data_IF_414387772313
#
_entry.id   IF_414387772313
#
_cell.length_a   1.000
_cell.length_b   1.000
_cell.length_c   1.000
_cell.angle_alpha   90.00
_cell.angle_beta   90.00
_cell.angle_gamma   90.00
#
_symmetry.space_group_name_H-M   'P 1'
#
loop_
_entity.id
_entity.type
_entity.pdbx_description
1 polymer ?
#
# COMPACT_ATOMS: atom_id res chain seq x y z
N UNK A 1 23.33 -1.46 -37.25
CA UNK A 1 23.60 0.37 -36.84
C UNK A 1 22.53 1.10 -37.00
N UNK A 2 21.71 1.01 -35.42
CA UNK A 2 22.15 1.64 -34.24
C UNK A 2 20.66 1.40 -33.52
N UNK A 3 19.96 0.14 -33.57
CA UNK A 3 18.64 0.21 -32.61
C UNK A 3 19.20 0.04 -31.06
N UNK A 4 20.25 0.39 -30.46
CA UNK A 4 20.49 -0.60 -29.15
C UNK A 4 20.84 1.02 -28.48
N UNK A 5 20.59 2.18 -29.02
CA UNK A 5 20.75 3.63 -28.41
C UNK A 5 19.08 4.16 -27.61
N UNK A 6 17.94 3.47 -27.93
CA UNK A 6 16.75 4.35 -27.89
C UNK A 6 16.28 3.94 -26.47
N UNK A 7 17.02 2.52 -26.51
CA UNK A 7 15.96 1.75 -24.94
C UNK A 7 16.90 2.59 -23.91
N UNK A 8 18.22 3.15 -24.15
CA UNK A 8 18.60 3.79 -22.48
C UNK A 8 18.18 5.04 -22.23
N UNK A 9 18.23 5.59 -23.17
CA UNK A 9 17.71 7.22 -22.92
C UNK A 9 15.83 6.84 -21.93
N UNK A 10 15.07 6.04 -22.68
CA UNK A 10 13.68 6.46 -22.06
C UNK A 10 13.95 4.71 -20.40
N UNK A 11 15.13 4.34 -19.95
CA UNK A 11 14.88 3.77 -18.92
C UNK A 11 15.85 4.74 -17.96
N UNK A 12 16.43 5.73 -18.13
CA UNK A 12 17.08 7.30 -17.59
C UNK A 12 15.76 7.93 -17.02
N UNK A 13 14.91 8.11 -18.10
CA UNK A 13 13.94 9.08 -17.87
C UNK A 13 12.82 8.20 -16.83
N UNK A 14 12.48 7.28 -16.87
CA UNK A 14 11.82 6.49 -16.03
C UNK A 14 12.20 6.50 -15.00
N UNK A 15 13.51 6.31 -14.53
CA UNK A 15 14.53 5.95 -13.70
C UNK A 15 14.62 7.61 -12.67
N UNK A 16 14.62 8.44 -13.37
CA UNK A 16 14.66 9.47 -12.84
C UNK A 16 13.28 10.26 -12.72
N UNK A 17 12.51 10.07 -13.50
CA UNK A 17 11.26 9.91 -12.99
C UNK A 17 10.40 9.51 -11.51
N UNK A 18 11.14 8.55 -11.18
CA UNK A 18 10.52 7.54 -10.42
C UNK A 18 11.42 8.36 -9.23
N UNK A 19 12.72 8.63 -9.52
CA UNK A 19 13.63 9.33 -8.27
C UNK A 19 12.82 10.40 -7.51
N UNK A 20 12.59 11.59 -8.41
CA UNK A 20 11.81 12.73 -8.12
C UNK A 20 10.67 12.42 -8.29
N UNK A 21 9.69 11.15 -8.44
CA UNK A 21 8.24 11.27 -7.59
C UNK A 21 8.59 10.57 -5.86
N UNK A 22 9.86 10.17 -5.86
CA UNK A 22 10.77 9.90 -4.00
C UNK A 22 11.06 10.46 -3.82
N UNK A 23 11.26 11.84 -4.16
CA UNK A 23 11.66 12.85 -3.97
C UNK A 23 10.95 13.99 -3.22
N UNK A 24 9.64 14.05 -3.92
CA UNK A 24 8.75 15.17 -4.11
C UNK A 24 7.38 14.64 -3.01
N UNK A 25 7.69 13.32 -2.04
CA UNK A 25 6.78 13.10 -0.79
C UNK A 25 7.38 13.10 0.22
N UNK A 26 8.62 13.78 0.58
CA UNK A 26 9.35 14.03 1.93
C UNK A 26 8.62 15.39 2.37
N UNK A 27 7.23 14.75 2.99
CA UNK A 27 7.16 15.38 4.28
C UNK A 27 7.94 15.29 4.66
N UNK A 28 9.10 15.95 5.72
CA UNK A 28 10.44 15.66 5.85
C UNK A 28 9.92 15.77 7.57
N UNK A 29 9.52 14.56 7.75
CA UNK A 29 8.24 14.49 9.11
C UNK A 29 9.77 14.84 10.77
N UNK A 30 9.23 15.11 11.49
CA UNK A 30 9.87 15.54 12.58
C UNK A 30 9.25 14.21 13.26
N UNK A 31 10.48 13.26 13.99
CA UNK A 31 9.99 12.32 14.51
C UNK A 31 10.88 12.38 16.16
N UNK A 32 10.19 12.35 17.38
CA UNK A 32 10.51 12.38 18.31
C UNK A 32 9.84 11.30 19.13
N UNK A 33 10.56 10.69 19.53
CA UNK A 33 10.73 9.39 20.64
C UNK A 33 11.30 9.71 21.96
N UNK A 34 9.81 8.63 23.05
CA UNK A 34 10.82 8.91 24.46
C UNK A 34 10.50 7.45 25.18
N UNK A 35 11.10 6.73 26.07
CA UNK A 35 10.96 5.87 26.98
C UNK A 35 9.54 6.01 27.70
N UNK A 36 8.84 5.25 27.81
CA UNK A 36 7.55 5.09 28.28
C UNK A 36 7.61 4.55 29.86
N UNK A 37 8.88 4.21 30.38
CA UNK A 37 9.29 4.02 31.48
C UNK A 37 9.93 5.04 32.70
N UNK A 38 10.33 6.29 31.60
CA UNK A 38 10.29 7.55 32.33
C UNK A 38 9.48 8.58 32.95
N UNK A 39 8.85 8.04 34.28
CA UNK A 39 7.84 8.79 35.30
C UNK A 39 6.55 8.98 34.80
N UNK A 40 5.73 9.46 35.50
CA UNK A 40 4.16 9.14 35.26
C UNK A 40 3.41 10.29 34.07
N UNK A 41 4.25 11.09 33.66
CA UNK A 41 4.58 12.66 32.55
C UNK A 41 6.00 12.61 32.07
N UNK A 42 5.94 13.06 31.28
CA UNK A 42 6.88 13.19 30.05
C UNK A 42 6.37 14.28 29.16
N UNK A 43 7.91 14.49 28.04
CA UNK A 43 7.47 15.92 27.35
C UNK A 43 8.12 15.35 26.09
N UNK A 44 7.72 16.00 24.72
CA UNK A 44 8.23 15.78 23.54
C UNK A 44 8.55 16.91 23.09
N UNK A 45 9.43 17.17 22.05
CA UNK A 45 9.42 17.99 21.24
C UNK A 45 9.78 17.63 20.32
N UNK A 46 8.89 18.31 19.57
CA UNK A 46 9.19 18.05 17.77
C UNK A 46 9.16 19.88 16.90
N UNK A 47 10.37 19.64 16.00
CA UNK A 47 10.51 21.03 15.35
C UNK A 47 10.56 20.70 13.82
N UNK A 48 10.20 21.09 12.57
CA UNK A 48 9.98 20.69 11.38
C UNK A 48 10.07 22.32 10.57
N UNK A 49 10.77 22.37 9.65
CA UNK A 49 10.74 23.49 9.05
C UNK A 49 10.29 22.99 7.50
N UNK A 50 9.16 23.72 7.02
CA UNK A 50 8.41 23.72 5.84
C UNK A 50 9.26 24.90 4.68
N UNK A 51 8.84 23.99 3.45
CA UNK A 51 9.40 24.79 2.93
C UNK A 51 8.85 25.03 1.63
N UNK A 52 8.70 26.40 0.82
CA UNK A 52 7.74 26.71 -0.30
C UNK A 52 7.97 26.37 -1.47
N UNK A 53 7.42 25.56 -2.47
CA UNK A 53 8.08 25.50 -3.97
C UNK A 53 7.78 26.96 -4.64
N UNK A 54 8.96 27.49 -5.24
CA UNK A 54 8.71 28.46 -6.22
C UNK A 54 9.77 28.30 -7.14
N UNK A 55 8.95 28.76 -8.25
CA UNK A 55 9.20 27.96 -9.65
C UNK A 55 9.46 29.23 -10.79
N UNK A 56 10.78 29.26 -10.89
CA UNK A 56 11.19 30.29 -11.64
C UNK A 56 11.43 29.56 -13.36
N UNK A 57 11.89 30.89 -13.98
CA UNK A 57 12.06 30.54 -15.32
C UNK A 57 12.72 31.25 -16.23
N UNK A 58 14.19 30.37 -16.09
CA UNK A 58 15.44 30.35 -16.99
C UNK A 58 15.43 31.02 -18.31
N UNK A 59 16.08 31.67 -18.52
CA UNK A 59 16.26 31.31 -20.00
C UNK A 59 17.75 31.00 -20.26
N UNK A 60 17.90 30.46 -21.51
CA UNK A 60 19.18 29.63 -22.13
C UNK A 60 18.98 29.89 -23.58
N UNK A 61 20.02 29.53 -23.82
CA UNK A 61 20.59 30.14 -25.30
C UNK A 61 20.77 28.63 -25.79
N UNK A 62 19.94 28.64 -26.94
CA UNK A 62 19.90 27.33 -27.78
C UNK A 62 20.27 27.20 -29.05
N UNK A 63 20.33 26.36 -29.99
CA UNK A 63 19.81 26.27 -31.87
C UNK A 63 18.85 25.74 -31.76
N UNK A 64 18.32 26.86 -32.60
CA UNK A 64 16.64 26.31 -33.09
C UNK A 64 16.91 26.16 -34.61
N UNK A 65 16.09 25.17 -34.78
CA UNK A 65 16.08 24.79 -36.36
C UNK A 65 14.41 25.49 -36.92
N UNK A 66 14.16 25.95 -38.20
CA UNK A 66 13.11 26.03 -38.95
C UNK A 66 13.29 25.78 -40.09
N UNK A 67 12.28 24.65 -40.58
CA UNK A 67 11.71 24.35 -42.05
C UNK A 67 11.46 25.73 -43.18
N UNK A 68 12.02 26.15 -44.08
CA UNK A 68 12.20 27.18 -44.99
C UNK A 68 12.36 26.75 -45.89
N UNK A 69 11.35 26.93 -47.59
CA UNK A 69 11.11 26.67 -48.31
C UNK A 69 12.22 26.88 -49.46
N UNK A 70 12.64 26.19 -49.85
CA UNK A 70 14.36 26.18 -50.91
C UNK A 70 13.64 26.19 -52.26
N UNK A 71 12.53 26.13 -53.19
CA UNK A 71 12.39 25.91 -54.19
C UNK A 71 11.66 24.69 -54.50
N UNK A 72 11.07 24.45 -55.69
CA UNK A 72 10.77 23.39 -55.98
C UNK A 72 11.91 21.77 -56.45
N UNK A 73 11.68 20.99 -56.41
CA UNK A 73 12.39 20.14 -57.24
C UNK A 73 11.90 18.87 -57.75
N UNK A 74 11.65 18.92 -59.34
CA UNK A 74 10.99 17.70 -60.14
C UNK A 74 11.13 16.79 -59.57
N UNK A 75 10.40 15.67 -59.15
CA UNK A 75 10.26 14.66 -59.18
C UNK A 75 9.65 13.70 -60.17
N UNK A 76 10.44 12.82 -61.00
CA UNK A 76 9.50 12.07 -62.10
C UNK A 76 9.28 10.91 -61.11
N UNK A 77 8.31 9.87 -61.85
CA UNK A 77 7.90 8.70 -61.57
C UNK A 77 7.45 8.10 -62.89
N UNK A 78 7.90 6.43 -62.73
CA UNK A 78 6.82 5.88 -63.97
C UNK A 78 5.69 5.84 -64.20
N UNK A 79 5.24 6.50 -64.85
CA UNK A 79 3.57 6.41 -65.49
C UNK A 79 3.13 5.33 -65.50
N UNK A 80 1.97 5.88 -66.42
CA UNK A 80 1.42 4.37 -66.67
C UNK A 80 1.70 3.78 -67.91
N UNK A 81 1.82 2.45 -68.25
CA UNK A 81 2.14 2.32 -69.53
C UNK A 81 1.69 1.67 -70.18
N UNK A 82 1.02 2.43 -71.66
CA UNK A 82 0.21 1.75 -72.99
C UNK A 82 0.76 0.81 -74.15
N UNK A 83 0.06 -0.55 -73.89
CA UNK A 83 0.59 -1.12 -75.38
C UNK A 83 -0.45 -0.55 -75.95
N UNK A 84 1.09 0.04 -77.03
CA UNK A 84 1.07 1.05 -78.68
C UNK A 84 1.12 -0.46 -79.60
N UNK A 85 -0.08 -0.44 -80.89
CA UNK A 85 -0.10 -1.44 -81.72
C UNK A 85 0.18 -0.95 -82.84
N UNK A 86 0.68 -1.29 -84.25
CA UNK A 86 0.62 0.07 -85.21
C UNK A 86 0.73 -1.91 -86.62
N UNK A 87 -0.25 -1.39 -87.06
CA UNK A 87 -0.67 -2.63 -88.13
C UNK A 87 0.26 -2.14 -89.14
N UNK A 88 1.44 -3.29 -89.66
CA UNK A 88 2.08 -3.82 -90.75
C UNK A 88 1.66 -4.19 -92.26
N UNK A 89 1.34 -3.52 -93.33
CA UNK A 89 0.77 -4.20 -94.28
C UNK A 89 1.27 -5.42 -94.42
N UNK A 90 0.65 -6.52 -94.70
CA UNK A 90 0.96 -7.90 -95.39
C UNK A 90 1.55 -8.68 -93.88
N UNK A 91 1.89 -8.76 -92.97
CA UNK A 91 2.75 -8.92 -92.13
C UNK A 91 1.75 -9.20 -90.59
N UNK A 92 0.93 -8.03 -90.45
CA UNK A 92 -0.19 -8.03 -89.19
C UNK A 92 0.14 -6.62 -88.31
N UNK A 93 0.25 -7.15 -87.19
CA UNK A 93 0.28 -5.86 -86.06
C UNK A 93 0.74 -6.23 -85.07
N UNK A 94 2.20 -5.20 -84.87
CA UNK A 94 3.18 -5.07 -84.17
C UNK A 94 2.56 -4.10 -83.00
N UNK A 95 3.14 -4.78 -81.71
CA UNK A 95 2.73 -3.98 -80.49
C UNK A 95 3.82 -3.85 -79.52
N UNK A 96 3.87 -2.63 -78.78
CA UNK A 96 5.20 -2.83 -77.96
C UNK A 96 4.46 -1.44 -76.81
N UNK A 97 4.59 -2.04 -75.32
CA UNK A 97 4.90 -1.09 -74.10
C UNK A 97 5.31 -0.09 -74.13
N UNK A 98 4.42 1.06 -74.10
CA UNK A 98 5.25 2.73 -73.70
C UNK A 98 4.90 3.10 -72.41
N UNK A 99 6.35 3.66 -71.42
CA UNK A 99 6.08 3.89 -70.45
C UNK A 99 6.05 5.31 -70.78
N UNK A 100 5.11 5.85 -70.28
CA UNK A 100 5.30 7.23 -69.71
C UNK A 100 5.93 8.05 -68.70
N UNK A 101 6.99 8.71 -68.82
CA UNK A 101 6.90 9.52 -67.58
C UNK A 101 6.63 10.29 -66.99
N UNK A 102 5.60 10.51 -65.68
CA UNK A 102 5.26 11.70 -65.41
C UNK A 102 5.70 12.59 -63.83
N UNK A 103 6.21 13.53 -64.49
CA UNK A 103 7.09 14.61 -63.55
C UNK A 103 6.40 15.50 -62.65
N UNK A 104 6.10 15.59 -61.75
CA UNK A 104 5.85 16.64 -60.74
C UNK A 104 6.96 17.43 -60.28
N UNK A 105 6.42 18.98 -60.05
CA UNK A 105 7.34 20.02 -59.14
C UNK A 105 7.38 19.68 -57.54
N UNK A 106 7.73 19.44 -56.71
CA UNK A 106 7.38 18.58 -55.56
C UNK A 106 8.25 19.93 -54.49
N UNK A 107 7.07 20.70 -53.80
CA UNK A 107 8.04 21.39 -52.85
C UNK A 107 9.61 21.42 -51.78
N UNK A 108 10.49 21.40 -51.82
CA UNK A 108 11.99 21.77 -51.19
C UNK A 108 11.50 21.72 -49.80
N UNK A 109 12.41 21.66 -49.08
CA UNK A 109 12.74 22.55 -47.85
C UNK A 109 13.99 22.42 -47.11
N UNK A 110 14.84 23.44 -46.96
CA UNK A 110 16.10 23.17 -46.05
C UNK A 110 15.69 23.99 -44.97
N UNK A 111 16.29 23.10 -44.10
CA UNK A 111 16.52 23.52 -42.36
C UNK A 111 17.48 24.35 -42.11
N UNK A 112 16.98 25.38 -41.92
CA UNK A 112 18.25 26.76 -41.20
C UNK A 112 17.73 27.04 -40.07
N UNK A 113 19.41 27.03 -39.14
CA UNK A 113 19.32 26.79 -38.05
C UNK A 113 19.25 28.45 -37.37
N UNK A 114 19.13 28.97 -36.52
CA UNK A 114 18.95 29.86 -35.56
C UNK A 114 19.68 30.11 -34.32
N UNK A 115 19.97 30.97 -33.73
CA UNK A 115 19.80 31.19 -31.78
C UNK A 115 18.18 31.65 -31.42
N UNK A 116 17.87 30.75 -30.05
CA UNK A 116 17.00 31.25 -29.55
C UNK A 116 17.40 30.96 -28.74
N UNK A 117 16.48 31.83 -27.30
CA UNK A 117 16.22 31.28 -26.07
C UNK A 117 14.94 30.86 -25.73
N UNK A 118 15.38 29.73 -25.15
CA UNK A 118 14.18 28.95 -24.48
C UNK A 118 14.21 28.89 -22.85
N UNK A 119 12.84 28.89 -22.22
CA UNK A 119 12.79 28.78 -20.94
C UNK A 119 12.90 27.34 -20.53
N UNK A 120 13.83 27.23 -19.56
CA UNK A 120 13.98 25.84 -18.39
C UNK A 120 13.02 26.07 -17.18
N UNK A 121 12.15 25.42 -16.84
CA UNK A 121 11.40 25.55 -15.55
C UNK A 121 12.72 25.14 -14.62
N UNK A 122 12.83 25.86 -13.19
CA UNK A 122 13.48 25.54 -12.07
C UNK A 122 13.18 25.65 -10.77
N UNK A 123 12.97 24.72 -10.45
CA UNK A 123 12.08 24.57 -9.18
C UNK A 123 12.81 24.90 -8.25
N UNK A 124 13.04 25.79 -6.74
CA UNK A 124 13.61 25.78 -5.81
C UNK A 124 12.89 25.65 -4.55
N UNK A 125 13.16 25.07 -3.68
CA UNK A 125 12.69 25.60 -2.34
C UNK A 125 13.00 26.00 -1.70
N UNK A 126 12.38 27.31 -1.07
CA UNK A 126 12.28 28.54 0.12
C UNK A 126 11.85 27.99 1.53
N UNK A 127 12.39 28.33 2.34
CA UNK A 127 11.98 28.66 3.51
C UNK A 127 10.43 29.24 3.80
N UNK A 128 9.61 29.01 3.98
CA UNK A 128 8.10 29.21 4.44
C UNK A 128 8.19 30.13 6.13
N UNK A 129 7.84 28.51 6.50
CA UNK A 129 7.96 28.79 8.18
C UNK A 129 7.74 27.45 8.91
N UNK A 130 8.80 27.76 10.13
CA UNK A 130 8.51 26.90 10.84
C UNK A 130 7.31 25.96 11.94
N UNK A 131 7.35 24.47 12.38
CA UNK A 131 6.03 24.04 13.56
C UNK A 131 6.99 24.22 14.22
N UNK A 132 6.55 24.38 15.63
CA UNK A 132 7.28 23.70 16.93
C UNK A 132 6.29 23.25 17.47
N UNK A 133 6.32 22.07 18.05
CA UNK A 133 4.99 21.73 19.05
C UNK A 133 6.19 21.03 20.49
N UNK A 134 5.23 20.69 21.36
CA UNK A 134 5.26 20.64 23.01
C UNK A 134 4.21 19.65 23.22
N UNK A 135 4.57 18.40 23.27
CA UNK A 135 3.57 17.63 23.61
C UNK A 135 3.88 16.98 25.12
N UNK A 136 2.78 17.58 25.88
CA UNK A 136 2.94 17.17 26.94
C UNK A 136 1.94 15.50 27.62
N UNK A 137 2.81 14.82 28.17
CA UNK A 137 2.21 13.24 27.70
C UNK A 137 1.65 12.79 29.17
N UNK A 138 0.34 12.66 29.95
CA UNK A 138 0.31 11.99 30.91
C UNK A 138 0.26 10.33 30.65
N UNK A 139 0.12 9.57 31.78
CA UNK A 139 -0.08 7.86 31.65
C UNK A 139 -1.08 7.70 32.57
N UNK A 140 -1.68 7.15 32.17
CA UNK A 140 -3.04 6.58 33.17
C UNK A 140 -3.09 5.06 33.15
N UNK A 141 -2.73 4.54 33.86
CA UNK A 141 -2.46 3.15 34.37
C UNK A 141 -3.76 2.65 35.04
N UNK A 142 -4.77 1.80 34.38
CA UNK A 142 -5.43 0.68 34.93
C UNK A 142 -5.48 -0.30 35.54
N UNK A 143 -4.15 -1.11 35.47
CA UNK A 143 -3.29 -1.85 36.32
C UNK A 143 -1.84 -1.88 36.15
N UNK A 144 -1.72 -2.73 37.51
CA UNK A 144 -0.24 -2.59 38.28
C UNK A 144 0.97 -3.18 37.43
N UNK A 145 0.54 -4.09 36.38
CA UNK A 145 1.48 -4.89 35.76
C UNK A 145 1.95 -4.86 34.39
N UNK A 146 1.90 -3.62 33.97
CA UNK A 146 2.42 -2.72 32.90
C UNK A 146 4.18 -3.28 33.21
N UNK A 147 5.15 -3.56 31.68
CA UNK A 147 6.29 -3.62 31.39
C UNK A 147 6.29 -2.49 30.68
N UNK A 148 6.15 -1.34 31.23
CA UNK A 148 6.69 0.24 29.92
C UNK A 148 8.22 0.32 30.14
N UNK A 149 9.23 -0.41 30.93
CA UNK A 149 10.55 0.03 30.21
C UNK A 149 10.70 -0.90 28.97
N UNK A 150 9.90 -1.54 28.25
CA UNK A 150 10.41 -1.81 26.89
C UNK A 150 9.25 -1.19 25.92
N UNK A 151 8.41 -0.13 26.18
CA UNK A 151 7.46 0.86 25.33
C UNK A 151 7.87 1.88 25.14
N UNK A 152 7.91 2.07 23.73
CA UNK A 152 8.89 3.13 23.19
C UNK A 152 7.11 4.36 22.96
N UNK A 153 6.84 5.53 23.00
CA UNK A 153 6.07 6.59 22.47
C UNK A 153 6.65 7.04 21.89
N UNK A 154 6.40 7.78 20.43
CA UNK A 154 6.39 8.56 19.69
C UNK A 154 5.33 9.08 19.38
N UNK A 155 6.22 10.81 18.27
CA UNK A 155 4.96 11.70 17.77
C UNK A 155 5.73 11.73 16.39
N UNK A 156 5.20 11.77 15.08
CA UNK A 156 5.62 12.55 13.80
C UNK A 156 5.10 13.36 13.35
N UNK A 157 5.34 14.74 13.22
CA UNK A 157 4.97 15.56 13.31
C UNK A 157 4.81 16.39 11.70
N UNK A 158 3.61 16.63 11.07
CA UNK A 158 3.79 17.60 10.07
C UNK A 158 3.65 18.96 9.87
N UNK A 159 3.84 19.78 8.82
CA UNK A 159 2.91 20.43 8.72
C UNK A 159 1.37 20.74 8.78
N UNK A 160 0.78 20.04 8.94
CA UNK A 160 -0.88 19.80 9.15
C UNK A 160 -1.45 18.93 10.21
N UNK A 161 -0.62 17.86 10.31
CA UNK A 161 -1.06 16.90 11.34
C UNK A 161 0.15 16.82 12.34
N UNK A 162 -0.48 15.63 13.53
CA UNK A 162 0.30 15.08 14.19
C UNK A 162 0.09 13.23 14.27
N UNK A 163 0.75 12.54 13.77
CA UNK A 163 0.51 11.11 14.70
C UNK A 163 1.48 10.69 15.63
N UNK A 164 0.40 9.60 16.12
CA UNK A 164 1.00 8.71 17.60
C UNK A 164 1.87 7.53 16.78
N UNK A 165 2.30 7.01 17.65
CA UNK A 165 2.45 5.70 17.46
C UNK A 165 3.46 5.37 18.83
N UNK A 166 3.06 3.87 18.97
CA UNK A 166 3.75 3.15 20.13
C UNK A 166 3.80 1.99 20.01
N UNK A 167 5.09 1.85 20.37
CA UNK A 167 6.14 0.22 20.95
C UNK A 167 5.62 -0.50 21.80
N UNK A 168 4.95 -1.17 22.13
CA UNK A 168 5.23 -2.23 23.25
C UNK A 168 4.69 -3.43 22.89
N UNK A 169 5.74 -4.23 24.41
CA UNK A 169 5.50 -5.81 24.37
C UNK A 169 4.13 -6.06 25.17
N UNK A 170 3.71 -5.47 26.12
CA UNK A 170 2.59 -5.98 26.54
C UNK A 170 1.45 -5.46 26.81
N UNK A 171 1.44 -4.37 26.52
CA UNK A 171 0.26 -3.22 26.38
C UNK A 171 -0.19 -2.72 25.20
N UNK A 172 -1.63 -2.50 25.20
CA UNK A 172 -1.59 -1.72 23.48
C UNK A 172 -2.12 -0.36 24.38
N UNK A 173 -1.67 0.76 23.17
CA UNK A 173 -1.98 2.16 23.85
C UNK A 173 -2.53 2.61 23.40
N UNK A 174 -3.59 3.46 23.71
CA UNK A 174 -4.73 4.48 23.20
C UNK A 174 -4.14 5.75 23.70
N UNK A 175 -3.85 6.86 22.62
CA UNK A 175 -4.03 8.11 23.22
C UNK A 175 -4.80 9.31 22.79
N UNK A 176 -5.29 10.02 23.54
CA UNK A 176 -6.59 10.90 23.72
C UNK A 176 -5.97 12.43 23.56
N UNK A 177 -6.16 12.94 22.74
CA UNK A 177 -5.99 14.51 22.70
C UNK A 177 -6.79 14.92 24.17
N UNK A 178 -6.26 15.59 25.21
CA UNK A 178 -6.68 16.71 26.18
C UNK A 178 -6.91 17.68 25.98
N UNK A 179 -6.17 18.48 25.30
CA UNK A 179 -5.81 19.78 24.76
C UNK A 179 -5.08 20.34 23.79
N UNK A 180 -5.53 20.82 22.77
CA UNK A 180 -4.91 21.37 21.92
C UNK A 180 -5.00 22.67 21.72
N UNK A 181 -3.27 23.36 21.70
CA UNK A 181 -3.42 25.07 21.28
C UNK A 181 -2.24 25.06 20.52
N UNK A 182 -2.89 25.86 19.50
CA UNK A 182 -2.10 26.72 18.81
C UNK A 182 -1.69 28.21 18.36
N UNK A 183 -0.58 28.76 18.20
CA UNK A 183 -0.61 29.73 18.08
C UNK A 183 0.58 30.15 17.19
N UNK A 184 0.11 31.09 16.04
CA UNK A 184 1.11 31.81 15.51
C UNK A 184 1.51 32.80 15.16
N UNK A 185 2.89 33.18 15.54
CA UNK A 185 3.89 33.75 15.84
C UNK A 185 4.86 34.04 14.60
N UNK A 186 4.64 35.16 13.78
CA UNK A 186 5.04 35.38 12.58
C UNK A 186 5.12 34.01 11.43
N UNK A 187 6.85 33.78 11.62
CA UNK A 187 6.77 32.49 10.53
C UNK A 187 7.15 31.13 11.53
N UNK A 188 6.38 31.41 12.39
CA UNK A 188 6.60 30.03 13.56
C UNK A 188 5.11 29.72 13.88
N UNK A 189 5.16 28.44 14.12
CA UNK A 189 3.56 28.32 14.49
C UNK A 189 4.11 26.83 15.61
N UNK A 190 3.56 27.86 17.12
CA UNK A 190 3.74 26.52 18.45
C UNK A 190 2.39 26.13 18.26
N UNK A 191 2.71 24.69 18.22
CA UNK A 191 1.62 23.52 19.04
C UNK A 191 2.06 23.26 20.30
N UNK A 192 1.28 23.34 21.64
CA UNK A 192 1.30 22.67 22.54
C UNK A 192 -0.09 21.73 22.56
N UNK A 193 -0.03 20.46 22.64
CA UNK A 193 -0.44 19.26 22.87
C UNK A 193 -0.23 19.04 24.28
N UNK A 194 -1.54 18.72 24.60
CA UNK A 194 -1.87 17.52 26.40
C UNK A 194 -2.28 16.16 25.81
N UNK A 195 -1.59 15.42 25.53
CA UNK A 195 -2.01 13.62 25.65
C UNK A 195 -2.17 13.09 27.43
N UNK A 196 -3.15 12.23 27.28
CA UNK A 196 -3.28 11.08 28.44
C UNK A 196 -2.82 9.35 27.01
N UNK A 197 -2.25 8.79 27.94
CA UNK A 197 -2.29 7.71 27.03
C UNK A 197 -2.82 6.58 27.96
N UNK A 198 -3.77 6.17 27.84
CA UNK A 198 -4.46 4.36 28.14
C UNK A 198 -4.00 3.50 27.97
N UNK A 199 -3.78 2.46 28.97
CA UNK A 199 -3.20 1.26 28.80
C UNK A 199 -4.11 -0.03 28.88
N UNK A 200 -4.15 -1.07 27.77
CA UNK A 200 -4.82 -2.27 28.00
C UNK A 200 -3.93 -3.02 27.65
N UNK A 201 -4.01 -4.48 28.80
CA UNK A 201 -3.01 -5.50 29.02
C UNK A 201 -3.08 -6.01 27.64
N UNK A 202 -2.06 -6.32 26.85
CA UNK A 202 -1.85 -7.40 25.65
C UNK A 202 -2.47 -8.73 25.81
N UNK A 203 -2.56 -9.41 26.87
CA UNK A 203 -3.10 -10.50 27.90
C UNK A 203 -4.36 -10.75 26.81
N UNK A 204 -4.36 -11.90 26.22
CA UNK A 204 -5.34 -12.47 25.06
C UNK A 204 -5.11 -11.25 23.62
N UNK A 205 -4.63 -10.22 23.32
CA UNK A 205 -4.45 -9.61 21.91
C UNK A 205 -3.61 -10.76 21.40
N UNK A 206 -2.46 -11.28 22.13
CA UNK A 206 -1.32 -12.18 21.63
C UNK A 206 -1.90 -13.27 20.64
N UNK A 207 -3.66 -13.99 21.18
CA UNK A 207 -4.12 -15.11 20.76
C UNK A 207 -4.23 -14.30 19.18
N UNK A 208 -4.84 -12.98 18.72
CA UNK A 208 -5.25 -12.32 17.89
C UNK A 208 -3.72 -12.06 16.97
N UNK A 209 -2.51 -11.97 17.15
CA UNK A 209 -1.51 -11.35 16.42
C UNK A 209 -0.63 -12.64 16.00
N UNK A 210 -1.21 -13.52 16.51
CA UNK A 210 -0.46 -15.08 16.24
C UNK A 210 -1.80 -15.78 15.00
N UNK A 211 -3.25 -15.73 15.39
CA UNK A 211 -3.93 -16.01 14.32
C UNK A 211 -4.81 -17.26 14.54
N UNK A 212 -5.33 -17.64 13.57
CA UNK A 212 -5.46 -19.02 13.26
C UNK A 212 -4.92 -19.60 12.38
N UNK A 213 -4.35 -20.90 12.78
CA UNK A 213 -3.54 -21.36 11.47
C UNK A 213 -2.94 -22.72 11.51
N UNK A 214 -2.78 -23.99 10.16
CA UNK A 214 -2.83 -25.07 10.01
C UNK A 214 -4.41 -25.92 10.53
N UNK A 215 -5.72 -25.19 9.98
CA UNK A 215 -7.03 -25.75 10.24
C UNK A 215 -6.66 -27.00 9.70
N UNK A 216 -6.88 -28.28 10.76
CA UNK A 216 -7.34 -29.67 10.27
C UNK A 216 -8.50 -30.25 10.89
N UNK A 217 -8.99 -31.13 10.27
CA UNK A 217 -9.54 -32.24 10.60
C UNK A 217 -9.29 -33.78 10.51
N UNK A 218 -9.23 -34.46 11.47
CA UNK A 218 -9.16 -35.91 11.52
C UNK A 218 -9.83 -36.70 12.73
N UNK A 219 -10.63 -37.87 12.56
CA UNK A 219 -11.31 -38.92 13.38
C UNK A 219 -12.23 -37.84 14.43
N UNK A 220 -13.26 -37.00 13.88
CA UNK A 220 -14.14 -36.13 14.21
C UNK A 220 -13.30 -35.22 15.69
N UNK A 221 -12.38 -34.69 15.68
CA UNK A 221 -11.32 -34.06 15.83
C UNK A 221 -11.24 -32.92 14.80
N UNK A 222 -11.36 -31.70 15.50
CA UNK A 222 -10.35 -30.22 14.75
C UNK A 222 -9.00 -29.52 15.71
N UNK A 223 -8.57 -29.71 14.82
CA UNK A 223 -7.19 -28.78 15.40
C UNK A 223 -6.46 -27.56 14.87
N UNK A 224 -6.21 -26.57 15.61
CA UNK A 224 -5.00 -25.77 14.96
C UNK A 224 -4.28 -24.80 15.46
N UNK A 225 -3.47 -24.47 15.58
CA UNK A 225 -2.39 -23.77 15.86
C UNK A 225 -2.93 -22.18 16.21
N UNK A 226 -3.05 -21.50 17.36
CA UNK A 226 -2.86 -20.15 17.72
C UNK A 226 -2.38 -19.73 19.04
N UNK A 227 -2.62 -19.17 19.62
CA UNK A 227 -1.66 -18.87 20.89
C UNK A 227 -2.74 -19.06 22.16
N UNK A 228 -2.53 -19.26 23.54
CA UNK A 228 -2.81 -19.43 24.92
C UNK A 228 -4.07 -19.37 24.79
N UNK A 229 -5.70 -19.50 24.36
CA UNK A 229 -6.98 -19.63 24.37
C UNK A 229 -6.96 -19.77 25.66
N UNK A 230 -6.57 -21.10 26.59
CA UNK A 230 -6.99 -21.02 27.75
C UNK A 230 -6.90 -20.42 28.57
N UNK A 231 -5.71 -19.33 28.51
CA UNK A 231 -5.31 -18.56 29.62
C UNK A 231 -6.23 -16.84 29.04
N UNK A 232 -6.15 -17.11 27.98
CA UNK A 232 -6.66 -15.97 27.32
C UNK A 232 -8.18 -15.59 28.05
N UNK A 233 -8.47 -14.31 28.77
CA UNK A 233 -10.47 -14.16 29.23
C UNK A 233 -11.28 -13.19 28.35
N UNK A 234 -10.68 -12.58 26.90
CA UNK A 234 -10.98 -11.65 26.10
C UNK A 234 -11.13 -11.69 24.92
N UNK A 235 -11.58 -13.34 24.25
CA UNK A 235 -11.79 -13.52 23.18
C UNK A 235 -12.88 -14.39 22.83
N UNK A 236 -13.67 -14.52 21.69
CA UNK A 236 -14.66 -15.33 21.49
C UNK A 236 -14.08 -16.46 19.91
N UNK A 237 -14.19 -17.96 20.55
CA UNK A 237 -13.94 -18.82 19.34
C UNK A 237 -15.45 -19.29 19.01
N UNK A 238 -15.64 -18.85 17.50
CA UNK A 238 -16.90 -19.52 17.22
C UNK A 238 -16.66 -20.24 15.97
N UNK A 239 -17.52 -21.72 16.14
CA UNK A 239 -17.47 -22.45 15.11
C UNK A 239 -18.20 -22.94 14.48
N UNK A 240 -18.46 -22.84 13.36
CA UNK A 240 -19.55 -22.89 12.15
C UNK A 240 -19.52 -24.49 10.95
N UNK A 241 -19.96 -25.19 11.13
CA UNK A 241 -20.10 -26.31 10.38
C UNK A 241 -20.84 -26.01 9.46
N UNK A 242 -21.07 -26.83 7.83
CA UNK A 242 -21.70 -25.99 6.94
C UNK A 242 -22.12 -27.21 6.12
N UNK A 243 -23.19 -27.77 6.15
CA UNK A 243 -23.91 -28.60 4.79
C UNK A 243 -23.67 -28.35 3.33
N UNK A 244 -22.87 -28.59 2.93
CA UNK A 244 -22.84 -28.10 1.11
C UNK A 244 -23.78 -28.47 0.43
N UNK A 245 -24.52 -28.47 -0.28
CA UNK A 245 -25.77 -29.19 -1.22
C UNK A 245 -25.47 -28.75 -2.31
N UNK A 246 -25.67 -29.33 -3.39
CA UNK A 246 -25.65 -28.87 -4.66
C UNK A 246 -27.01 -28.30 -5.73
N UNK A 247 -27.81 -28.94 -5.13
CA UNK A 247 -29.03 -28.49 -5.66
C UNK A 247 -30.32 -27.16 -4.72
N UNK A 248 -29.81 -27.29 -3.03
CA UNK A 248 -30.35 -26.62 -1.95
C UNK A 248 -29.48 -26.10 -1.73
N UNK A 249 -30.21 -24.93 -0.87
CA UNK A 249 -29.42 -23.48 0.18
C UNK A 249 -28.74 -24.65 1.08
N UNK A 250 -27.59 -24.47 1.32
CA UNK A 250 -26.57 -24.98 2.52
C UNK A 250 -27.35 -25.14 3.87
N UNK A 251 -27.15 -26.31 4.38
CA UNK A 251 -27.69 -26.19 5.66
C UNK A 251 -26.35 -26.23 6.77
N UNK A 252 -26.78 -24.99 7.56
CA UNK A 252 -25.57 -24.95 8.72
C UNK A 252 -26.69 -26.06 9.89
N UNK A 253 -25.17 -26.86 9.98
CA UNK A 253 -25.32 -27.90 11.02
C UNK A 253 -25.37 -27.48 12.70
N UNK A 254 -24.49 -26.51 12.65
CA UNK A 254 -23.79 -25.90 14.40
C UNK A 254 -22.81 -24.59 13.59
N UNK A 255 -23.18 -23.91 14.46
CA UNK A 255 -22.94 -21.95 14.82
C UNK A 255 -22.91 -21.76 16.12
N UNK A 256 -22.01 -21.99 16.96
CA UNK A 256 -22.38 -21.15 18.07
C UNK A 256 -20.44 -21.01 18.45
N UNK A 257 -20.81 -20.26 19.85
CA UNK A 257 -19.88 -19.80 20.33
C UNK A 257 -18.96 -20.79 21.34
N UNK A 258 -17.58 -21.09 21.41
CA UNK A 258 -17.04 -22.36 22.17
C UNK A 258 -16.90 -21.69 23.40
N UNK A 259 -17.40 -22.61 24.77
CA UNK A 259 -16.74 -22.21 25.99
C UNK A 259 -15.35 -22.86 25.84
N UNK A 260 -14.18 -22.25 26.74
CA UNK A 260 -12.92 -22.50 26.93
C UNK A 260 -12.71 -24.30 27.99
N UNK A 261 -14.29 -25.11 28.36
CA UNK A 261 -14.05 -25.42 29.09
C UNK A 261 -14.24 -26.81 27.67
N UNK A 262 -14.56 -26.47 26.49
CA UNK A 262 -14.85 -27.33 25.45
C UNK A 262 -13.75 -27.60 24.80
N UNK A 263 -12.82 -26.88 24.56
CA UNK A 263 -11.45 -27.28 23.87
C UNK A 263 -10.29 -27.84 25.08
N UNK A 264 -9.32 -28.10 24.23
CA UNK A 264 -7.80 -28.39 24.87
C UNK A 264 -6.62 -27.47 24.46
N UNK A 265 -5.80 -27.53 25.32
CA UNK A 265 -4.61 -26.41 24.43
C UNK A 265 -3.71 -27.11 25.15
N UNK A 266 -2.82 -27.66 24.11
CA UNK A 266 -1.31 -28.27 24.52
C UNK A 266 -0.17 -26.97 23.81
N UNK A 267 0.76 -26.42 24.65
CA UNK A 267 1.59 -26.32 24.45
C UNK A 267 2.93 -26.62 23.57
N UNK A 268 3.38 -25.37 22.44
CA UNK A 268 4.16 -26.01 21.59
C UNK A 268 5.29 -25.51 21.58
N UNK A 269 6.53 -25.76 21.01
CA UNK A 269 7.49 -24.95 20.47
C UNK A 269 7.53 -23.65 20.56
N UNK A 270 8.09 -22.34 21.01
CA UNK A 270 7.68 -20.94 20.68
C UNK A 270 7.12 -20.31 21.02
N UNK A 271 6.42 -20.71 21.75
CA UNK A 271 5.04 -19.79 22.01
C UNK A 271 3.40 -19.94 21.66
N UNK A 272 3.85 -20.97 21.19
CA UNK A 272 2.30 -21.48 20.07
C UNK A 272 1.55 -22.67 20.55
N UNK A 273 0.23 -22.78 20.65
CA UNK A 273 -0.54 -23.65 21.22
C UNK A 273 -1.08 -24.29 20.64
N UNK A 274 -1.56 -25.86 19.86
CA UNK A 274 -2.47 -26.78 19.51
C UNK A 274 -3.56 -26.29 20.58
N UNK A 275 -4.91 -26.17 19.97
CA UNK A 275 -5.89 -26.11 20.03
C UNK A 275 -7.19 -27.04 19.47
N UNK A 276 -7.61 -28.21 20.40
CA UNK A 276 -8.40 -29.23 19.85
C UNK A 276 -9.90 -29.13 20.38
N UNK A 277 -10.92 -29.70 19.44
CA UNK A 277 -12.27 -29.22 19.54
C UNK A 277 -12.49 -30.41 19.26
N UNK A 278 -13.42 -31.77 19.87
CA UNK A 278 -14.06 -32.64 19.40
C UNK A 278 -15.30 -32.73 18.93
N UNK A 279 -15.52 -31.93 17.55
CA UNK A 279 -16.48 -31.90 16.62
C UNK A 279 -17.79 -32.75 16.78
N UNK A 280 -17.62 -33.38 16.48
CA UNK A 280 -18.56 -35.34 16.97
C UNK A 280 -19.79 -34.48 18.29
N UNK A 281 -18.64 -34.44 19.39
CA UNK A 281 -19.20 -33.76 20.62
C UNK A 281 -20.07 -32.57 20.32
N UNK A 282 -19.68 -31.83 19.96
CA UNK A 282 -19.94 -30.52 19.96
C UNK A 282 -21.44 -30.35 18.98
N UNK A 283 -21.23 -31.14 18.29
CA UNK A 283 -22.33 -30.80 16.79
C UNK A 283 -23.72 -32.18 16.93
N UNK A 284 -23.26 -33.24 18.02
CA UNK A 284 -24.14 -34.31 18.31
C UNK A 284 -23.78 -35.62 17.00
N UNK A 285 -23.02 -35.15 16.84
CA UNK A 285 -22.65 -36.33 15.24
C UNK A 285 -23.36 -35.30 13.98
N UNK A 286 -22.31 -35.97 12.77
CA UNK A 286 -22.84 -35.46 11.33
C UNK A 286 -22.11 -36.62 10.80
N UNK A 287 -23.04 -36.46 9.40
CA UNK A 287 -22.58 -37.35 8.18
C UNK A 287 -21.36 -36.84 7.39
N UNK A 288 -20.30 -37.92 8.19
CA UNK A 288 -18.80 -37.30 7.19
C UNK A 288 -19.08 -37.53 5.91
N UNK A 289 -19.75 -38.46 5.52
CA UNK A 289 -19.73 -38.58 4.18
C UNK A 289 -19.94 -37.58 2.88
N UNK A 290 -20.89 -37.05 4.10
CA UNK A 290 -21.58 -35.22 3.04
C UNK A 290 -19.70 -34.29 3.04
N UNK A 291 -20.40 -33.58 1.89
CA UNK A 291 -18.92 -32.34 1.97
C UNK A 291 -19.59 -31.44 3.22
N UNK A 292 -18.83 -30.82 3.70
CA UNK A 292 -18.80 -30.22 4.57
C UNK A 292 -17.94 -28.76 4.47
N UNK A 293 -18.46 -27.58 4.82
CA UNK A 293 -17.57 -26.57 5.09
C UNK A 293 -17.33 -26.15 6.92
N UNK A 294 -16.05 -26.63 7.74
CA UNK A 294 -15.96 -26.16 8.87
C UNK A 294 -15.62 -24.69 9.09
N UNK A 295 -15.49 -23.94 9.51
CA UNK A 295 -14.80 -22.53 9.12
C UNK A 295 -14.93 -22.31 11.26
N UNK A 296 -13.43 -21.95 11.57
CA UNK A 296 -12.91 -21.25 12.68
C UNK A 296 -12.59 -19.84 12.91
N UNK A 297 -13.57 -18.83 13.48
CA UNK A 297 -13.45 -17.82 13.82
C UNK A 297 -13.19 -17.34 15.53
N UNK A 298 -11.84 -16.50 15.14
CA UNK A 298 -11.35 -15.87 16.72
C UNK A 298 -11.80 -14.28 16.06
N UNK A 299 -12.40 -13.68 17.23
CA UNK A 299 -12.43 -12.49 17.40
C UNK A 299 -12.40 -12.04 18.96
N UNK A 300 -11.88 -10.63 19.61
CA UNK A 300 -11.66 -10.01 19.98
C UNK A 300 -13.69 -9.83 21.15
N UNK A 301 -13.71 -10.16 22.44
CA UNK A 301 -14.89 -9.58 23.36
C UNK A 301 -14.92 -7.81 23.19
N UNK A 302 -13.65 -7.36 22.88
CA UNK A 302 -13.12 -6.28 22.91
C UNK A 302 -13.14 -5.44 21.72
N UNK A 303 -12.76 -5.62 20.76
CA UNK A 303 -12.69 -5.21 19.63
C UNK A 303 -12.89 -3.39 19.60
N UNK A 304 -14.04 -3.07 19.96
CA UNK A 304 -13.98 -1.49 20.05
C UNK A 304 -13.13 -0.78 20.83
N UNK A 305 -12.50 -1.92 21.74
CA UNK A 305 -11.46 -1.17 23.09
C UNK A 305 -10.04 -0.89 22.71
N UNK A 306 -9.63 -1.96 21.25
CA UNK A 306 -8.69 -1.87 20.44
C UNK A 306 -8.73 -0.90 19.03
N UNK A 307 -9.67 -0.24 18.51
CA UNK A 307 -9.91 -0.07 17.08
C UNK A 307 -9.50 1.24 17.46
N UNK A 308 -9.19 2.31 18.18
CA UNK A 308 -7.84 3.40 17.65
C UNK A 308 -6.62 3.21 18.18
N UNK A 309 -5.89 1.47 18.48
CA UNK A 309 -5.04 1.77 20.01
C UNK A 309 -3.78 2.08 18.11
N UNK A 310 -2.77 2.79 19.18
CA UNK A 310 -1.37 3.74 18.22
C UNK A 310 -0.27 2.37 18.05
N UNK A 311 -0.54 1.55 18.30
CA UNK A 311 0.32 0.27 18.40
C UNK A 311 -0.11 -0.57 18.29
N UNK A 312 -1.57 -0.97 17.42
CA UNK A 312 -2.26 -2.24 17.12
C UNK A 312 -1.74 -2.80 15.90
N UNK A 313 -0.54 -3.78 16.65
CA UNK A 313 -0.59 -5.10 15.51
C UNK A 313 -1.16 -5.24 14.42
N UNK A 314 0.03 -4.91 13.43
CA UNK A 314 -1.34 -5.15 11.67
C UNK A 314 -1.59 -6.90 12.23
N UNK A 315 -3.06 -6.72 12.65
CA UNK A 315 -4.12 -7.86 12.69
C UNK A 315 -3.61 -8.38 11.39
N UNK A 316 -2.32 -9.27 10.73
CA UNK A 316 -1.98 -10.07 9.33
C UNK A 316 -2.24 -11.32 9.24
N UNK A 317 -2.31 -11.78 10.62
CA UNK A 317 -2.85 -13.56 10.05
C UNK A 317 -4.29 -13.90 10.21
N UNK A 318 -5.10 -14.87 9.81
CA UNK A 318 -6.28 -14.89 9.19
C UNK A 318 -7.05 -15.19 10.59
N UNK A 319 -8.03 -14.25 11.41
CA UNK A 319 -9.11 -14.08 12.14
C UNK A 319 -10.07 -15.26 12.11
N UNK A 320 -9.85 -15.88 10.91
CA UNK A 320 -10.98 -16.58 10.39
C UNK A 320 -9.89 -18.13 8.87
N UNK A 321 -10.72 -18.90 9.84
CA UNK A 321 -9.72 -20.29 8.88
C UNK A 321 -11.07 -21.26 8.28
N UNK A 322 -10.74 -21.76 6.98
CA UNK A 322 -11.63 -22.56 7.02
C UNK A 322 -11.62 -23.99 5.99
N UNK A 323 -12.15 -24.74 6.54
CA UNK A 323 -11.64 -26.47 5.87
C UNK A 323 -12.92 -26.93 5.41
N UNK A 324 -12.79 -27.63 4.06
CA UNK A 324 -13.70 -28.43 3.25
C UNK A 324 -13.34 -30.05 3.68
N UNK A 325 -14.12 -30.49 4.51
CA UNK A 325 -14.35 -32.12 5.03
C UNK A 325 -15.25 -32.44 3.94
N UNK A 326 -14.05 -33.69 3.26
CA UNK A 326 -14.62 -34.87 2.87
C UNK A 326 -14.12 -35.81 3.09
N UNK A 327 -14.60 -37.32 3.68
CA UNK A 327 -13.83 -38.40 4.32
C UNK A 327 -14.19 -38.51 2.56
#
# INVERSE_FOLDING_TARGET
MNAKFLHVKYLAIVLMGIVILLLVSFDAFSQSEVDMGAGDTFSLKASQDILKEVVSYEPYETTCSREVYDGTHRVCSAGRTERRCRKISGVGEECWDETEEVCSDEASYRTETYDCTLQRRVVDYVYDYSVNASIEVTKTLRSKNYDLNSCLFGVKLSASSEDYYARCKSAVVKAFVVDRKEVLNGRNKERTIKLDLDFFPIEGLSALAEGLKDLTYKDGVVSFKSANLAAASNFKLNVKLTRNRFLLKDKVIFNREINPSEFATTALSGGKYLVTLNLGKLSGGFDSTKKHTLKVDLSTLKAQDVKDAINTPTLSNALSESLVIND
#
